data_IF_209693721356
#
_entry.id   IF_209693721356
#
_cell.length_a   1.000
_cell.length_b   1.000
_cell.length_c   1.000
_cell.angle_alpha   90.00
_cell.angle_beta   90.00
_cell.angle_gamma   90.00
#
_symmetry.space_group_name_H-M   'P 1'
#
loop_
_entity.id
_entity.type
_entity.pdbx_description
1 polymer ?
#
# COMPACT_ATOMS: atom_id res chain seq x y z
N UNK A 1 4.11 -22.80 8.11
CA UNK A 1 5.61 -22.93 7.55
C UNK A 1 6.65 -23.12 9.18
N UNK A 2 6.77 -22.42 9.92
CA UNK A 2 7.63 -22.04 10.60
C UNK A 2 7.41 -23.75 11.60
N UNK A 3 6.06 -23.98 11.98
CA UNK A 3 5.50 -25.32 13.10
C UNK A 3 6.35 -26.54 11.90
N UNK A 4 5.83 -26.48 10.54
CA UNK A 4 6.88 -27.38 9.72
C UNK A 4 8.19 -27.53 9.70
N UNK A 5 8.82 -26.44 9.77
CA UNK A 5 9.94 -26.48 9.30
C UNK A 5 10.73 -26.65 10.98
N UNK A 6 10.29 -26.82 11.82
CA UNK A 6 10.85 -26.98 13.29
C UNK A 6 12.60 -26.41 13.53
N UNK A 7 12.54 -25.11 12.94
CA UNK A 7 14.07 -24.88 12.85
C UNK A 7 14.17 -22.80 13.02
N UNK A 8 15.07 -22.64 13.39
CA UNK A 8 15.62 -20.97 13.50
C UNK A 8 14.58 -20.43 12.25
N UNK A 9 14.15 -19.36 12.47
CA UNK A 9 13.10 -18.41 11.35
C UNK A 9 14.23 -16.97 11.42
N UNK A 10 14.33 -16.35 10.11
CA UNK A 10 14.66 -15.46 9.75
C UNK A 10 13.37 -14.78 9.35
N UNK A 11 13.02 -13.28 9.52
CA UNK A 11 11.91 -12.98 8.58
C UNK A 11 12.00 -11.74 8.32
N UNK A 12 12.63 -10.93 7.12
CA UNK A 12 12.82 -9.90 6.35
C UNK A 12 12.04 -9.39 5.99
N UNK A 13 11.41 -7.92 6.72
CA UNK A 13 10.48 -7.03 6.62
C UNK A 13 10.69 -5.76 5.58
N UNK A 14 10.39 -4.80 5.05
CA UNK A 14 10.55 -3.28 4.86
C UNK A 14 10.95 -2.77 5.80
N UNK A 15 10.26 -2.46 6.98
CA UNK A 15 10.42 -1.56 7.91
C UNK A 15 10.47 -1.95 9.42
N UNK A 16 10.85 -0.83 10.26
CA UNK A 16 10.06 -1.06 11.79
C UNK A 16 8.78 -1.69 12.39
N UNK A 17 7.79 -0.87 11.47
CA UNK A 17 6.40 -0.70 11.46
C UNK A 17 6.19 -2.13 11.47
N UNK A 18 6.25 -2.78 9.84
CA UNK A 18 6.02 -4.31 9.79
C UNK A 18 6.84 -5.24 10.77
N UNK A 19 8.24 -5.56 11.13
CA UNK A 19 8.56 -5.85 12.30
C UNK A 19 7.67 -5.55 13.56
N UNK A 20 7.05 -4.54 13.94
CA UNK A 20 6.29 -5.08 15.43
C UNK A 20 4.70 -5.22 14.73
N UNK A 21 4.13 -5.13 13.46
CA UNK A 21 3.13 -5.99 13.25
C UNK A 21 3.38 -7.61 13.12
N UNK A 22 4.87 -8.34 12.87
CA UNK A 22 4.93 -8.93 12.54
C UNK A 22 5.36 -10.12 13.77
N UNK A 23 5.53 -9.34 15.00
CA UNK A 23 6.05 -9.76 16.39
C UNK A 23 4.51 -9.62 17.22
N UNK A 24 3.56 -8.70 17.26
CA UNK A 24 2.48 -8.64 17.26
C UNK A 24 1.57 -9.88 16.73
N UNK A 25 1.67 -10.29 16.13
CA UNK A 25 0.97 -11.11 15.39
C UNK A 25 0.98 -12.45 15.58
N UNK A 26 2.81 -12.96 15.30
CA UNK A 26 3.13 -14.24 16.32
C UNK A 26 2.96 -14.27 17.42
N UNK A 27 3.15 -13.17 18.80
CA UNK A 27 2.44 -13.50 19.76
C UNK A 27 1.30 -13.60 19.70
N UNK A 28 0.13 -12.72 19.42
CA UNK A 28 -1.36 -12.98 19.63
C UNK A 28 -1.76 -14.55 18.64
N UNK A 29 -1.01 -14.75 17.78
CA UNK A 29 -1.60 -16.12 16.43
C UNK A 29 -0.72 -17.45 16.90
N UNK A 30 0.57 -17.64 17.94
CA UNK A 30 1.41 -18.75 17.87
C UNK A 30 1.24 -18.73 19.25
N UNK A 31 1.91 -19.93 19.59
CA UNK A 31 2.72 -20.32 20.98
C UNK A 31 3.98 -19.69 21.26
N UNK A 32 4.44 -18.83 20.29
CA UNK A 32 5.93 -18.00 20.58
C UNK A 32 5.37 -17.26 21.86
N UNK A 33 6.80 -17.03 22.89
CA UNK A 33 7.16 -16.53 23.86
C UNK A 33 7.68 -14.90 23.44
N UNK A 34 7.74 -13.56 24.47
CA UNK A 34 8.75 -12.98 23.43
C UNK A 34 10.59 -13.11 23.99
N UNK A 35 10.36 -13.92 24.37
CA UNK A 35 12.07 -14.23 24.44
C UNK A 35 12.72 -15.31 23.67
N UNK A 36 11.70 -15.24 22.25
CA UNK A 36 11.86 -16.79 21.51
C UNK A 36 11.71 -15.75 20.20
N UNK A 37 11.29 -14.55 20.57
CA UNK A 37 11.32 -13.57 18.94
C UNK A 37 12.32 -12.64 19.30
N UNK A 38 13.70 -12.40 18.66
CA UNK A 38 14.27 -11.09 18.16
C UNK A 38 13.80 -10.20 17.59
N UNK A 39 14.27 -8.84 17.51
CA UNK A 39 14.36 -7.75 16.31
C UNK A 39 15.52 -7.44 15.86
N UNK A 40 15.96 -7.32 14.91
CA UNK A 40 17.62 -6.91 14.05
C UNK A 40 17.06 -5.63 13.15
N UNK A 41 17.00 -4.55 13.40
CA UNK A 41 16.57 -3.37 12.93
C UNK A 41 18.03 -2.29 13.26
N UNK A 42 17.77 -0.74 12.75
CA UNK A 42 18.41 -0.05 12.87
C UNK A 42 18.83 0.30 14.31
N UNK A 43 17.74 0.17 15.63
CA UNK A 43 17.61 0.51 16.76
C UNK A 43 17.97 -0.98 17.51
N UNK A 44 17.82 -2.10 17.09
CA UNK A 44 17.79 -3.38 17.78
C UNK A 44 18.86 -4.07 17.19
N UNK A 45 19.56 -5.25 18.01
CA UNK A 45 20.19 -5.93 17.63
C UNK A 45 20.22 -7.37 18.05
N UNK A 46 19.03 -8.28 17.89
CA UNK A 46 18.56 -9.11 18.92
C UNK A 46 18.71 -10.39 18.03
N UNK A 47 19.20 -11.21 17.86
CA UNK A 47 19.03 -12.29 17.35
C UNK A 47 18.14 -13.63 17.95
N UNK A 48 17.60 -14.36 18.07
CA UNK A 48 16.87 -15.26 18.58
C UNK A 48 16.25 -16.35 17.59
N UNK A 49 15.64 -17.47 18.27
CA UNK A 49 15.35 -18.50 17.45
C UNK A 49 14.19 -18.30 16.16
N UNK A 50 13.53 -16.94 16.25
CA UNK A 50 12.55 -16.32 15.26
C UNK A 50 13.43 -14.64 15.30
N UNK A 51 13.97 -14.22 14.47
CA UNK A 51 14.35 -12.93 14.47
C UNK A 51 13.86 -12.28 13.03
N UNK A 52 13.06 -11.29 13.46
CA UNK A 52 12.51 -10.17 12.13
C UNK A 52 13.45 -9.46 12.66
N UNK A 53 14.12 -9.10 10.86
CA UNK A 53 14.89 -8.52 10.45
C UNK A 53 14.99 -7.33 9.08
N UNK A 54 14.99 -5.98 9.23
CA UNK A 54 14.72 -5.22 8.36
C UNK A 54 15.21 -5.34 6.84
N UNK A 55 15.29 -5.24 5.95
CA UNK A 55 16.13 -5.58 4.77
C UNK A 55 17.19 -4.20 4.34
N UNK A 56 16.88 -2.95 5.30
CA UNK A 56 17.77 -1.51 5.32
C UNK A 56 19.14 -1.75 6.32
N UNK A 57 18.75 -2.72 7.20
CA UNK A 57 19.74 -2.94 8.30
C UNK A 57 20.87 -4.12 7.96
N UNK A 58 20.52 -5.05 6.53
CA UNK A 58 21.40 -6.07 6.09
C UNK A 58 22.11 -5.01 4.81
N UNK A 59 21.26 -4.37 4.23
CA UNK A 59 21.56 -4.01 3.59
C UNK A 59 22.75 -2.33 3.67
N UNK A 60 22.75 -2.36 4.87
CA UNK A 60 23.57 -1.00 5.21
C UNK A 60 24.88 -1.19 5.36
N UNK A 61 25.94 -1.01 4.10
CA UNK A 61 27.55 -0.40 4.18
C UNK A 61 27.57 -0.32 5.48
N UNK A 62 28.71 -0.24 6.11
CA UNK A 62 29.66 0.35 7.11
C UNK A 62 31.56 -0.22 6.45
N UNK A 63 32.28 0.91 6.29
CA UNK A 63 33.50 0.68 5.87
C UNK A 63 33.07 -0.03 4.29
N UNK A 64 32.57 0.14 3.13
CA UNK A 64 32.24 -0.44 2.09
C UNK A 64 31.71 -1.92 2.44
N UNK A 65 31.40 -2.55 3.30
CA UNK A 65 30.99 -4.21 3.73
C UNK A 65 30.02 -4.05 4.00
N UNK A 66 29.01 -5.14 3.80
CA UNK A 66 27.72 -5.02 4.37
C UNK A 66 27.67 -6.00 5.74
N UNK A 67 28.23 -5.22 6.68
CA UNK A 67 28.71 -6.09 8.44
C UNK A 67 27.22 -6.81 9.25
N UNK A 68 26.23 -6.24 8.81
CA UNK A 68 25.33 -6.79 9.34
C UNK A 68 24.93 -7.84 8.50
N UNK A 69 24.47 -8.24 7.42
CA UNK A 69 24.47 -9.43 6.17
C UNK A 69 25.22 -10.29 6.49
N UNK A 70 26.86 -9.89 7.12
CA UNK A 70 27.59 -11.20 6.99
C UNK A 70 27.52 -11.84 8.31
N UNK A 71 26.70 -11.07 9.93
CA UNK A 71 26.97 -11.70 10.87
C UNK A 71 25.51 -12.25 10.51
N UNK A 72 24.67 -11.84 10.45
CA UNK A 72 23.08 -12.63 10.15
C UNK A 72 23.77 -14.21 9.39
N UNK A 73 24.53 -14.15 7.53
CA UNK A 73 24.64 -14.73 7.50
C UNK A 73 25.16 -16.27 8.14
N UNK A 74 26.41 -15.77 9.59
CA UNK A 74 26.61 -16.83 10.03
C UNK A 74 25.98 -17.71 11.12
N UNK A 75 24.68 -17.46 11.09
CA UNK A 75 23.52 -18.73 11.44
C UNK A 75 23.22 -19.22 10.82
N UNK A 76 22.86 -20.49 10.90
CA UNK A 76 22.45 -21.58 10.75
C UNK A 76 20.69 -21.26 10.62
N UNK A 77 20.33 -20.94 9.27
CA UNK A 77 18.56 -20.55 9.29
C UNK A 77 18.06 -21.54 8.56
N UNK A 78 16.84 -22.41 9.11
CA UNK A 78 16.25 -23.50 9.06
C UNK A 78 15.16 -22.55 7.70
N UNK A 79 14.87 -21.84 8.12
CA UNK A 79 13.94 -21.06 7.23
C UNK A 79 14.19 -19.58 7.08
N UNK A 80 14.13 -18.89 5.94
CA UNK A 80 13.97 -17.54 5.64
C UNK A 80 12.59 -17.41 4.86
N UNK A 81 11.70 -16.13 5.79
CA UNK A 81 10.76 -15.73 4.93
C UNK A 81 10.73 -14.17 4.41
N UNK A 82 10.31 -14.32 3.00
CA UNK A 82 10.61 -12.74 2.88
C UNK A 82 9.36 -12.25 2.79
N UNK A 83 9.21 -11.32 3.38
CA UNK A 83 7.86 -10.16 3.11
C UNK A 83 7.78 -9.29 2.36
N UNK A 84 7.05 -9.10 1.45
CA UNK A 84 6.92 -7.64 0.37
C UNK A 84 8.31 -8.68 -1.08
N UNK A 85 8.05 -10.03 -1.23
CA UNK A 85 9.16 -10.79 -1.62
C UNK A 85 9.43 -10.46 -3.27
N UNK A 86 8.54 -9.33 -4.08
CA UNK A 86 8.49 -8.78 -5.07
C UNK A 86 9.65 -7.81 -4.93
N UNK A 87 9.81 -7.55 -4.07
CA UNK A 87 11.14 -6.28 -3.82
C UNK A 87 12.41 -6.94 -3.71
N UNK A 88 12.35 -8.05 -4.09
CA UNK A 88 13.64 -8.67 -3.74
C UNK A 88 14.65 -8.75 -5.30
N UNK A 89 14.05 -8.65 -6.49
CA UNK A 89 15.17 -8.17 -7.83
C UNK A 89 15.64 -6.99 -7.72
N UNK A 90 15.12 -5.93 -6.89
CA UNK A 90 16.08 -4.71 -6.80
C UNK A 90 17.35 -4.82 -6.25
N UNK A 91 18.12 -4.21 -7.05
CA UNK A 91 19.65 -4.86 -6.49
C UNK A 91 20.55 -4.62 -5.16
N UNK A 92 19.87 -3.46 -4.42
CA UNK A 92 19.48 -3.31 -2.70
C UNK A 92 19.21 -4.87 -2.00
N UNK A 93 17.85 -5.18 -2.50
CA UNK A 93 17.65 -6.20 -1.74
C UNK A 93 17.84 -7.60 -2.18
N UNK A 94 18.54 -7.59 -3.32
CA UNK A 94 19.04 -9.05 -3.65
C UNK A 94 20.31 -9.64 -2.94
N UNK A 95 21.02 -9.22 -2.62
CA UNK A 95 21.96 -9.67 -1.43
C UNK A 95 21.15 -10.11 -0.36
N UNK A 96 20.35 -9.90 -0.10
CA UNK A 96 19.48 -10.58 0.95
C UNK A 96 19.34 -12.31 0.65
N UNK A 97 19.10 -12.61 -0.47
CA UNK A 97 18.94 -13.48 -1.28
C UNK A 97 20.08 -14.76 -1.14
N UNK A 98 21.57 -13.80 -0.50
CA UNK A 98 22.67 -14.61 -0.59
C UNK A 98 22.84 -15.26 0.87
N UNK A 99 21.76 -15.26 1.89
CA UNK A 99 21.83 -15.93 2.96
C UNK A 99 21.13 -17.12 2.79
N UNK A 100 22.64 -18.16 3.40
CA UNK A 100 22.17 -19.51 3.82
C UNK A 100 21.07 -19.96 3.96
N UNK A 101 20.27 -20.76 3.86
CA UNK A 101 19.31 -21.73 4.47
C UNK A 101 18.68 -22.84 3.81
N UNK A 102 17.95 -23.33 4.73
CA UNK A 102 17.50 -24.62 4.30
C UNK A 102 15.90 -24.62 3.19
N UNK A 103 15.65 -23.66 3.76
CA UNK A 103 14.43 -23.28 3.26
C UNK A 103 13.88 -21.78 3.24
N UNK A 104 13.17 -21.49 1.88
CA UNK A 104 13.07 -19.88 1.33
C UNK A 104 11.58 -20.21 1.29
N UNK A 105 11.00 -19.19 1.98
CA UNK A 105 9.55 -18.82 1.42
C UNK A 105 9.01 -17.30 1.56
N UNK A 106 8.85 -16.94 -0.07
CA UNK A 106 7.94 -15.24 -0.22
C UNK A 106 6.89 -15.15 -0.23
N UNK A 107 6.59 -14.40 0.28
CA UNK A 107 4.87 -13.71 0.15
C UNK A 107 4.91 -12.49 -0.21
N UNK A 108 3.88 -12.22 -0.43
CA UNK A 108 3.54 -11.03 -1.39
C UNK A 108 1.97 -10.74 -1.23
N UNK A 109 1.29 -9.84 -1.18
CA UNK A 109 -0.40 -9.44 -1.66
C UNK A 109 0.07 -9.48 -3.37
N UNK A 110 0.95 -8.78 -3.81
CA UNK A 110 0.61 -8.29 -5.45
C UNK A 110 2.03 -8.86 -5.79
N UNK A 111 2.08 -9.99 -6.61
CA UNK A 111 3.13 -10.49 -6.87
C UNK A 111 3.17 -10.14 -8.71
N UNK A 112 2.86 -8.59 -9.22
CA UNK A 112 3.00 -7.98 -10.24
C UNK A 112 4.17 -6.67 -9.97
N UNK A 113 4.97 -6.73 -10.71
CA UNK A 113 6.01 -6.18 -11.35
C UNK A 113 5.62 -5.87 -12.63
N UNK A 114 5.91 -4.40 -12.69
CA UNK A 114 6.14 -3.48 -13.83
C UNK A 114 7.02 -3.37 -14.74
N UNK A 115 8.35 -3.58 -14.48
CA UNK A 115 9.15 -4.56 -15.12
C UNK A 115 9.29 -5.31 -15.47
N UNK A 116 8.64 -6.73 -15.29
CA UNK A 116 8.51 -7.85 -15.48
C UNK A 116 9.46 -9.04 -15.34
N UNK A 117 9.70 -8.75 -14.05
CA UNK A 117 11.26 -9.00 -13.65
C UNK A 117 10.60 -10.76 -12.71
N UNK A 118 9.31 -10.65 -12.64
CA UNK A 118 8.66 -11.93 -11.46
C UNK A 118 9.39 -12.80 -11.97
N UNK A 119 9.80 -13.29 -12.72
CA UNK A 119 11.04 -14.70 -13.33
C UNK A 119 11.81 -14.57 -12.09
N UNK A 120 12.44 -13.38 -11.49
CA UNK A 120 13.54 -13.44 -10.60
C UNK A 120 13.50 -14.02 -9.67
N UNK A 121 11.75 -13.45 -9.04
CA UNK A 121 11.33 -13.85 -7.81
C UNK A 121 11.47 -15.27 -7.53
N UNK A 122 10.98 -16.07 -9.06
CA UNK A 122 10.83 -17.63 -9.11
C UNK A 122 12.31 -17.91 -8.74
N UNK A 123 13.37 -17.71 -9.32
CA UNK A 123 14.90 -17.81 -9.49
C UNK A 123 15.36 -17.77 -8.27
N UNK A 124 15.10 -16.81 -7.00
CA UNK A 124 15.98 -16.62 -5.85
C UNK A 124 15.12 -17.17 -5.10
N UNK A 125 13.83 -17.55 -5.27
CA UNK A 125 13.33 -18.07 -4.00
C UNK A 125 12.65 -19.52 -4.22
N UNK A 126 11.93 -19.69 -5.79
CA UNK A 126 11.16 -20.91 -5.89
C UNK A 126 9.79 -20.03 -6.45
N UNK A 127 9.17 -21.60 -7.08
CA UNK A 127 7.90 -21.22 -7.85
C UNK A 127 6.66 -20.67 -6.93
N UNK A 128 5.87 -20.19 -7.80
CA UNK A 128 4.41 -20.00 -6.43
C UNK A 128 3.70 -21.21 -6.59
N UNK A 129 3.48 -21.48 -5.05
CA UNK A 129 2.59 -22.44 -4.55
C UNK A 129 1.61 -22.24 -3.98
N UNK A 130 1.07 -21.07 -4.01
CA UNK A 130 -0.21 -20.52 -3.27
C UNK A 130 -0.63 -19.38 -4.02
N UNK A 131 -1.77 -19.46 -4.21
CA UNK A 131 -2.48 -18.30 -4.83
C UNK A 131 -4.07 -18.38 -4.65
N UNK A 132 -4.70 -17.45 -3.88
CA UNK A 132 -5.84 -16.76 -3.78
C UNK A 132 -6.43 -15.71 -3.92
N UNK A 133 -7.42 -15.59 -4.99
CA UNK A 133 -8.05 -14.33 -5.93
C UNK A 133 -8.60 -13.49 -4.46
N UNK A 134 -8.47 -12.18 -4.21
CA UNK A 134 -9.25 -11.79 -3.34
C UNK A 134 -10.51 -11.53 -3.09
N UNK A 135 -11.43 -11.43 -4.15
CA UNK A 135 -12.78 -12.07 -4.20
C UNK A 135 -13.03 -13.23 -3.90
N UNK A 136 -12.15 -14.27 -3.69
CA UNK A 136 -12.59 -15.63 -2.96
C UNK A 136 -12.01 -15.25 -0.99
N UNK A 137 -11.24 -14.81 -0.74
CA UNK A 137 -10.79 -14.08 0.42
C UNK A 137 -12.22 -13.36 1.26
N UNK A 138 -12.63 -12.66 0.07
CA UNK A 138 -13.50 -11.39 0.57
C UNK A 138 -15.22 -12.51 0.69
N UNK A 139 -15.13 -13.54 -0.65
CA UNK A 139 -16.37 -14.14 0.09
C UNK A 139 -16.41 -15.31 1.33
N UNK A 140 -14.94 -15.43 1.80
CA UNK A 140 -14.88 -16.18 3.25
C UNK A 140 -14.89 -15.61 4.27
N UNK A 141 -15.21 -13.69 4.15
CA UNK A 141 -15.00 -13.00 5.20
C UNK A 141 -13.83 -12.08 5.59
N UNK A 142 -12.35 -12.84 4.88
CA UNK A 142 -11.32 -12.67 5.60
C UNK A 142 -10.82 -11.12 5.07
N UNK A 143 -11.72 -10.07 4.30
CA UNK A 143 -11.14 -9.22 3.84
C UNK A 143 -13.06 -8.49 3.45
N UNK A 144 -12.97 -7.01 3.57
CA UNK A 144 -14.29 -6.48 3.68
C UNK A 144 -14.55 -6.85 2.00
N UNK A 145 -16.18 -6.89 1.57
CA UNK A 145 -16.56 -6.30 0.31
C UNK A 145 -16.04 -5.08 0.15
N UNK A 146 -16.04 -4.56 -1.20
CA UNK A 146 -15.46 -3.45 -1.89
C UNK A 146 -15.97 -2.81 -2.91
N UNK A 147 -16.53 -1.81 -3.17
CA UNK A 147 -16.50 -1.51 -4.68
C UNK A 147 -15.98 -0.37 -5.68
N UNK A 148 -15.84 -0.98 -6.68
CA UNK A 148 -14.74 0.12 -6.79
C UNK A 148 -15.24 0.82 -7.93
N UNK A 149 -14.94 2.53 -7.84
CA UNK A 149 -15.60 3.27 -8.58
C UNK A 149 -14.72 4.41 -9.13
N UNK A 150 -14.87 4.38 -10.44
CA UNK A 150 -13.71 5.39 -11.55
C UNK A 150 -14.90 6.21 -11.47
N UNK A 151 -14.57 7.43 -11.29
CA UNK A 151 -15.06 8.70 -11.71
C UNK A 151 -14.48 9.08 -12.37
N UNK A 152 -15.27 9.82 -13.63
CA UNK A 152 -14.53 10.21 -15.20
C UNK A 152 -14.62 12.23 -14.97
N UNK A 153 -13.36 12.34 -15.21
CA UNK A 153 -13.71 14.01 -14.72
C UNK A 153 -13.41 14.23 -15.72
N UNK A 154 -13.94 15.33 -16.96
CA UNK A 154 -13.86 16.55 -17.86
C UNK A 154 -13.23 17.54 -17.49
N UNK A 155 -11.67 17.58 -18.48
CA UNK A 155 -11.18 19.32 -17.94
C UNK A 155 -12.28 19.81 -18.60
N UNK A 156 -11.78 21.08 -17.93
CA UNK A 156 -12.43 22.29 -18.13
C UNK A 156 -11.61 22.81 -19.85
N UNK A 157 -12.18 23.34 -20.87
CA UNK A 157 -11.40 23.82 -21.57
C UNK A 157 -9.99 24.32 -21.27
N UNK A 158 -9.68 25.29 -20.35
CA UNK A 158 -8.25 25.98 -19.81
C UNK A 158 -7.52 24.82 -19.08
N UNK A 159 -8.24 23.88 -18.54
CA UNK A 159 -7.47 22.45 -18.29
C UNK A 159 -6.77 21.84 -19.38
N UNK A 160 -7.72 21.73 -20.52
CA UNK A 160 -7.61 21.05 -21.50
C UNK A 160 -6.60 21.24 -22.61
N UNK A 161 -6.34 23.05 -22.54
CA UNK A 161 -5.17 23.80 -23.23
C UNK A 161 -3.88 23.60 -22.54
N UNK A 162 -3.77 23.79 -20.81
CA UNK A 162 -2.87 23.31 -20.73
C UNK A 162 -2.08 22.06 -20.34
N UNK A 163 -3.06 21.19 -20.54
CA UNK A 163 -2.62 19.62 -20.75
C UNK A 163 -2.28 19.61 -22.14
N UNK A 164 -2.47 20.00 -23.49
CA UNK A 164 -2.40 19.97 -24.66
C UNK A 164 -1.17 20.69 -24.93
N UNK A 165 -0.75 21.57 -24.30
CA UNK A 165 0.32 22.68 -24.62
C UNK A 165 1.79 22.25 -23.26
N UNK A 166 1.25 20.99 -22.46
CA UNK A 166 2.49 20.54 -21.50
C UNK A 166 3.46 19.57 -21.93
N UNK A 167 4.56 19.79 -22.04
CA UNK A 167 5.84 18.90 -22.08
C UNK A 167 5.56 17.52 -21.81
N UNK A 168 5.60 15.87 -22.62
CA UNK A 168 5.21 14.77 -22.06
C UNK A 168 5.11 14.30 -20.61
N UNK A 169 6.44 14.56 -20.20
CA UNK A 169 7.24 14.80 -18.74
C UNK A 169 5.78 15.00 -17.61
N UNK A 170 5.30 16.22 -18.14
CA UNK A 170 4.44 16.90 -16.49
C UNK A 170 2.69 16.96 -17.41
N UNK A 171 2.64 16.19 -18.56
CA UNK A 171 0.93 15.45 -19.11
C UNK A 171 0.46 15.07 -17.44
N UNK A 172 1.15 14.13 -17.08
CA UNK A 172 0.46 13.18 -15.69
C UNK A 172 -0.20 14.27 -15.20
N UNK A 173 1.16 15.33 -14.51
CA UNK A 173 0.88 16.08 -13.28
C UNK A 173 -0.01 16.86 -13.25
N UNK A 174 -0.02 17.33 -14.97
CA UNK A 174 -1.00 18.85 -15.50
C UNK A 174 -2.73 17.78 -15.17
N UNK A 175 -2.92 16.55 -15.48
CA UNK A 175 -4.17 16.29 -15.51
C UNK A 175 -4.10 15.48 -14.38
N UNK A 176 -3.12 14.85 -13.37
CA UNK A 176 -4.01 14.41 -12.35
C UNK A 176 -4.09 15.58 -11.07
N UNK A 177 -3.85 16.78 -11.17
CA UNK A 177 -3.89 17.79 -10.39
C UNK A 177 -4.38 18.87 -10.69
N UNK A 178 -5.67 18.76 -11.83
CA UNK A 178 -6.60 19.60 -12.03
C UNK A 178 -7.60 20.11 -10.66
N UNK A 179 -8.27 21.41 -10.77
CA UNK A 179 -9.11 22.11 -9.79
C UNK A 179 -10.55 21.35 -10.35
N UNK A 180 -10.89 21.11 -11.49
CA UNK A 180 -12.01 20.11 -11.36
C UNK A 180 -12.20 18.64 -10.28
N UNK A 181 -10.87 18.18 -10.62
CA UNK A 181 -10.58 16.94 -9.41
C UNK A 181 -10.70 17.14 -8.29
N UNK A 182 -10.08 18.34 -7.60
CA UNK A 182 -10.48 19.03 -6.40
C UNK A 182 -11.97 19.13 -5.86
N UNK A 183 -12.53 20.14 -6.59
CA UNK A 183 -13.88 20.18 -7.13
C UNK A 183 -14.87 18.86 -6.78
N UNK A 184 -14.35 17.65 -7.01
CA UNK A 184 -15.44 16.35 -7.12
C UNK A 184 -14.89 16.04 -6.11
N UNK A 185 -13.87 15.96 -5.70
CA UNK A 185 -13.45 15.32 -4.22
C UNK A 185 -13.87 16.06 -3.01
N UNK A 186 -13.96 17.28 -3.08
CA UNK A 186 -14.88 17.71 -2.53
C UNK A 186 -15.74 17.23 -1.94
N UNK A 187 -16.91 17.41 -2.84
CA UNK A 187 -18.20 16.71 -3.33
C UNK A 187 -18.41 15.48 -2.55
N UNK A 188 -17.32 14.45 -2.85
CA UNK A 188 -17.49 12.88 -2.33
C UNK A 188 -17.54 12.93 -0.78
N UNK A 189 -16.62 13.93 -0.36
CA UNK A 189 -15.93 14.23 1.19
C UNK A 189 -17.63 14.44 1.46
N UNK A 190 -18.08 15.18 1.52
CA UNK A 190 -19.47 16.15 2.02
C UNK A 190 -20.14 15.18 1.52
N UNK A 191 -20.78 14.36 0.59
CA UNK A 191 -21.62 13.12 0.15
C UNK A 191 -21.68 11.87 1.82
N UNK A 192 -20.20 11.71 1.88
CA UNK A 192 -19.65 10.97 2.52
C UNK A 192 -19.37 11.22 4.12
N UNK A 193 -20.01 12.33 4.30
CA UNK A 193 -19.78 13.13 5.67
C UNK A 193 -20.37 12.13 6.68
N UNK A 194 -19.20 12.29 8.04
CA UNK A 194 -19.75 10.72 8.77
C UNK A 194 -19.08 9.71 8.79
N UNK A 195 -18.55 9.35 7.60
CA UNK A 195 -17.96 8.40 7.49
C UNK A 195 -16.43 8.27 7.57
N UNK A 196 -15.85 7.44 7.83
CA UNK A 196 -14.49 7.40 7.78
C UNK A 196 -13.49 7.76 6.36
N UNK A 197 -12.99 8.48 5.71
CA UNK A 197 -12.41 8.80 4.53
C UNK A 197 -11.32 9.24 4.30
N UNK A 198 -10.64 8.40 3.46
CA UNK A 198 -8.70 8.65 3.31
C UNK A 198 -9.21 9.35 1.55
N UNK A 199 -8.27 10.67 1.65
CA UNK A 199 -8.27 10.86 0.48
C UNK A 199 -6.71 10.87 0.36
N UNK A 200 -6.76 10.32 -0.98
CA UNK A 200 -5.28 9.74 -1.25
C UNK A 200 -4.65 10.39 -2.52
N UNK A 201 -3.15 10.85 -2.64
CA UNK A 201 -2.84 11.45 -3.81
C UNK A 201 -1.19 11.07 -3.56
N UNK A 202 -1.09 12.05 -5.15
CA UNK A 202 0.77 11.66 -5.33
C UNK A 202 1.65 13.00 -5.15
N UNK A 203 0.95 14.12 -5.44
CA UNK A 203 1.18 15.25 -5.58
C UNK A 203 0.96 15.99 -4.20
N UNK A 204 2.00 17.00 -3.28
CA UNK A 204 2.02 17.48 -2.11
C UNK A 204 1.16 18.29 -2.44
N UNK A 205 1.46 19.76 -3.06
CA UNK A 205 0.36 20.74 -3.54
C UNK A 205 -1.14 20.72 -3.85
N UNK A 206 -1.10 19.70 -4.77
CA UNK A 206 -2.74 19.11 -4.30
C UNK A 206 -3.09 18.79 -3.57
N UNK A 207 -2.41 17.92 -2.54
CA UNK A 207 -3.48 17.77 -1.13
C UNK A 207 -3.22 18.30 -0.33
N UNK A 208 -2.19 19.35 0.16
CA UNK A 208 -2.31 20.88 0.51
C UNK A 208 -3.18 21.03 0.56
N UNK A 209 -3.74 21.74 -0.36
CA UNK A 209 -4.73 22.20 -1.42
C UNK A 209 -6.12 21.89 -0.46
N UNK A 210 -6.10 20.32 -1.16
CA UNK A 210 -7.61 19.64 -0.62
C UNK A 210 -7.62 19.84 1.02
N UNK A 211 -6.30 19.89 1.96
CA UNK A 211 -6.35 19.65 3.61
C UNK A 211 -6.66 20.97 4.06
N UNK A 212 -6.21 22.10 3.01
CA UNK A 212 -6.46 23.43 3.52
C UNK A 212 -8.12 24.25 3.77
N UNK A 213 -8.74 23.99 1.75
CA UNK A 213 -9.59 24.28 1.77
C UNK A 213 -11.02 23.29 2.96
N UNK A 214 -10.48 22.21 2.87
CA UNK A 214 -11.53 20.94 3.51
C UNK A 214 -11.06 20.96 5.16
N UNK A 215 -10.25 21.92 5.76
CA UNK A 215 -9.88 21.94 7.13
C UNK A 215 -9.32 20.24 7.81
N UNK A 216 -8.70 19.57 6.70
CA UNK A 216 -8.63 18.08 7.21
C UNK A 216 -7.13 17.56 6.87
N UNK A 217 -6.50 17.26 8.15
CA UNK A 217 -5.21 17.18 8.51
C UNK A 217 -4.26 16.24 6.95
N UNK A 218 -3.56 16.35 7.22
CA UNK A 218 -2.34 16.19 5.72
C UNK A 218 -1.52 15.34 6.38
N UNK A 219 -1.40 13.91 5.95
CA UNK A 219 0.05 13.57 6.31
C UNK A 219 0.63 13.06 5.61
N UNK A 220 1.74 13.34 5.65
CA UNK A 220 2.91 13.22 4.48
C UNK A 220 4.33 12.35 5.31
N UNK A 221 5.32 12.13 4.25
CA UNK A 221 6.60 12.12 4.81
C UNK A 221 7.27 12.69 5.91
N UNK A 222 7.13 14.13 5.73
CA UNK A 222 7.62 14.78 7.00
C UNK A 222 7.09 14.95 8.05
N UNK A 223 5.79 14.25 8.32
CA UNK A 223 4.95 14.16 9.27
C UNK A 223 5.97 13.31 10.58
N UNK A 224 5.59 13.72 11.99
CA UNK A 224 7.01 13.12 12.67
C UNK A 224 6.18 11.60 12.91
N UNK A 225 6.98 10.74 13.72
CA UNK A 225 6.26 9.82 13.63
C UNK A 225 5.12 9.48 14.77
N UNK A 226 5.43 10.16 15.74
CA UNK A 226 4.44 9.70 16.89
C UNK A 226 3.50 10.69 16.56
N UNK A 227 3.67 11.93 15.80
CA UNK A 227 2.10 12.82 15.55
C UNK A 227 1.42 11.60 14.53
N UNK A 228 1.87 11.12 13.79
CA UNK A 228 0.73 9.90 12.62
C UNK A 228 0.97 9.03 13.21
N UNK A 229 1.24 8.58 14.29
CA UNK A 229 1.00 7.19 15.58
C UNK A 229 -0.34 7.88 15.90
N UNK A 230 -0.14 9.28 16.51
CA UNK A 230 -1.52 9.98 17.24
C UNK A 230 -3.26 10.46 16.28
N UNK A 231 -2.55 10.59 14.73
CA UNK A 231 -3.59 10.91 13.95
C UNK A 231 -4.35 9.33 13.33
N UNK A 232 -3.59 8.46 13.19
CA UNK A 232 -4.14 7.15 13.16
C UNK A 232 -4.95 6.52 14.43
N UNK A 233 -4.48 6.48 15.08
CA UNK A 233 -4.85 6.00 16.12
C UNK A 233 -6.76 7.03 16.44
N UNK A 234 -6.35 8.32 16.49
CA UNK A 234 -7.57 8.84 16.06
C UNK A 234 -8.49 8.61 15.75
N UNK A 235 -8.04 8.32 14.28
CA UNK A 235 -8.98 8.20 13.18
C UNK A 235 -9.39 6.57 13.13
N UNK A 236 -9.34 5.71 13.86
CA UNK A 236 -9.23 4.25 14.21
C UNK A 236 -10.48 4.49 15.40
N UNK A 237 -10.52 5.10 16.43
CA UNK A 237 -10.97 5.38 17.24
C UNK A 237 -12.71 6.15 16.81
N UNK A 238 -12.38 6.61 15.65
CA UNK A 238 -13.25 7.70 15.05
C UNK A 238 -13.56 8.78 15.82
N UNK A 239 -12.29 9.42 16.56
CA UNK A 239 -12.18 10.39 16.44
C UNK A 239 -11.89 11.95 15.41
N UNK A 240 -11.62 11.03 14.43
CA UNK A 240 -11.20 12.21 13.18
C UNK A 240 -11.84 11.63 12.22
N UNK A 241 -12.66 11.89 11.39
CA UNK A 241 -13.47 11.06 10.29
C UNK A 241 -12.70 11.39 9.19
N UNK A 242 -12.00 11.81 8.62
CA UNK A 242 -10.98 12.48 7.49
C UNK A 242 -9.68 12.76 7.65
N UNK A 243 -8.86 12.01 6.69
CA UNK A 243 -7.66 12.19 6.15
C UNK A 243 -6.83 12.09 5.30
N UNK A 244 -6.17 13.61 5.31
CA UNK A 244 -5.30 13.73 3.69
C UNK A 244 -3.88 12.61 3.55
N UNK A 245 -3.74 12.09 2.71
CA UNK A 245 -2.50 11.18 3.16
C UNK A 245 -1.68 11.37 1.58
N UNK A 246 -0.47 11.19 1.79
CA UNK A 246 0.72 11.69 0.80
C UNK A 246 1.02 9.92 0.68
N UNK A 247 1.74 9.33 -0.89
CA UNK A 247 1.57 8.49 -1.30
C UNK A 247 2.96 7.87 -0.56
N UNK A 248 3.57 8.43 0.48
CA UNK A 248 4.53 7.82 1.57
C UNK A 248 3.82 7.22 3.20
N UNK A 249 2.74 7.70 2.73
CA UNK A 249 1.74 7.45 4.09
C UNK A 249 0.99 5.77 3.83
N UNK A 250 0.92 5.69 2.67
CA UNK A 250 0.27 4.04 2.24
C UNK A 250 1.27 3.19 2.57
N UNK A 251 2.45 3.25 2.71
CA UNK A 251 3.43 1.83 3.11
C UNK A 251 3.30 1.08 4.45
N UNK A 252 2.72 2.23 5.65
CA UNK A 252 2.64 2.15 6.73
C UNK A 252 1.16 2.13 7.42
N UNK A 253 0.43 2.14 6.98
CA UNK A 253 -1.24 2.52 7.33
C UNK A 253 -1.85 0.97 7.26
N UNK A 254 -2.36 1.18 8.49
CA UNK A 254 -3.03 -0.36 9.24
C UNK A 254 -4.57 0.49 9.66
N UNK A 255 -5.28 0.88 8.69
CA UNK A 255 -6.72 1.85 9.04
C UNK A 255 -8.10 0.96 8.40
N UNK A 256 -7.85 -0.21 10.03
CA UNK A 256 -9.17 -1.16 8.55
C UNK A 256 -10.97 -0.43 9.49
N UNK A 257 -10.79 0.81 9.76
CA UNK A 257 -12.02 1.50 9.99
C UNK A 257 -12.66 2.31 8.76
N UNK A 258 -11.06 2.76 7.84
CA UNK A 258 -11.93 3.81 6.70
C UNK A 258 -11.92 2.34 5.93
N UNK A 259 -14.06 3.46 5.25
CA UNK A 259 -14.84 3.22 4.89
C UNK A 259 -14.91 3.85 3.35
N UNK A 260 -14.43 4.62 3.27
CA UNK A 260 -14.02 5.74 1.81
C UNK A 260 -13.46 5.77 1.60
N UNK A 261 -12.10 5.61 0.54
CA UNK A 261 -11.06 5.85 -0.19
C UNK A 261 -11.42 6.74 -1.24
N UNK A 262 -10.62 7.98 -1.54
CA UNK A 262 -10.85 8.63 -2.74
C UNK A 262 -9.58 9.06 -3.31
N UNK A 263 -8.96 8.42 -4.19
CA UNK A 263 -8.08 8.44 -4.85
C UNK A 263 -8.33 9.71 -5.66
N UNK A 264 -7.14 11.15 -5.50
CA UNK A 264 -7.60 11.93 -6.34
C UNK A 264 -6.40 12.17 -7.41
N UNK A 265 -5.03 10.92 -7.28
CA UNK A 265 -3.99 11.09 -7.99
C UNK A 265 -3.43 9.90 -7.63
N UNK A 266 -3.02 9.09 -8.76
CA UNK A 266 -2.48 7.51 -8.76
C UNK A 266 -0.75 7.28 -9.29
N UNK A 267 -0.32 6.60 -8.59
CA UNK A 267 1.27 6.24 -8.86
C UNK A 267 1.28 5.82 -10.41
N UNK A 268 1.32 6.98 -11.44
CA UNK A 268 1.40 6.92 -12.78
C UNK A 268 0.42 5.75 -13.22
N UNK A 269 1.15 4.24 -13.81
CA UNK A 269 0.36 3.01 -13.84
C UNK A 269 0.48 2.17 -13.07
N UNK A 270 1.37 2.14 -11.73
CA UNK A 270 1.04 0.95 -10.53
C UNK A 270 0.44 0.31 -10.28
N UNK A 271 0.13 -1.02 -10.95
CA UNK A 271 -1.22 -2.16 -10.95
C UNK A 271 -0.63 -2.27 -8.82
N UNK A 272 0.53 -2.54 -8.77
CA UNK A 272 0.89 -2.97 -6.97
C UNK A 272 0.71 -1.64 -6.32
N UNK A 273 0.99 -0.41 -6.66
CA UNK A 273 0.54 0.58 -5.28
C UNK A 273 -1.05 0.31 -5.28
N UNK A 274 -1.74 0.66 -6.42
CA UNK A 274 -3.24 0.70 -6.45
C UNK A 274 -3.45 -0.71 -5.79
N UNK A 275 -3.15 -1.69 -6.08
CA UNK A 275 -3.78 -3.13 -5.09
C UNK A 275 -3.30 -2.77 -3.27
N UNK A 276 -1.82 -2.02 -2.99
CA UNK A 276 -1.58 -1.95 -1.58
C UNK A 276 -2.92 -0.43 -1.42
N UNK A 277 -3.42 0.27 -1.68
CA UNK A 277 -4.04 1.07 -1.50
C UNK A 277 -5.16 0.14 -1.30
N UNK A 278 -5.88 -0.09 -2.11
CA UNK A 278 -7.25 -1.23 -1.66
C UNK A 278 -7.30 -2.06 -0.92
N UNK A 279 -5.88 -2.87 -0.59
CA UNK A 279 -5.81 -4.08 0.43
C UNK A 279 -5.76 -3.60 1.77
N UNK A 280 -5.31 -2.17 1.79
CA UNK A 280 -5.24 -1.50 3.11
C UNK A 280 -6.97 -1.00 3.87
N UNK A 281 -7.88 -0.81 2.50
CA UNK A 281 -9.40 -0.75 3.34
C UNK A 281 -9.94 -1.65 2.83
N UNK A 282 -9.67 -2.35 2.48
CA UNK A 282 -10.33 -4.33 2.50
C UNK A 282 -10.19 -4.73 3.42
N UNK A 283 -9.61 -4.33 4.93
CA UNK A 283 -9.78 -5.13 5.84
C UNK A 283 -11.16 -5.38 6.47
N UNK A 284 -11.27 -6.27 7.13
CA UNK A 284 -12.72 -6.68 7.66
C UNK A 284 -13.36 -5.84 8.62
N UNK A 285 -14.65 -5.39 8.64
CA UNK A 285 -15.24 -4.16 9.50
C UNK A 285 -15.96 -4.96 10.62
N UNK A 286 -16.40 -4.33 11.90
CA UNK A 286 -16.52 -5.03 12.67
C UNK A 286 -18.32 -4.97 12.78
N UNK A 287 -18.86 -3.91 11.64
CA UNK A 287 -20.22 -4.01 10.78
C UNK A 287 -20.59 -4.65 9.16
N UNK A 288 -19.43 -5.27 9.34
CA UNK A 288 -19.25 -5.77 7.55
C UNK A 288 -19.97 -4.72 6.86
N UNK A 289 -19.96 -3.39 6.72
CA UNK A 289 -19.76 -2.55 5.86
C UNK A 289 -19.25 -2.45 4.51
N UNK A 290 -19.84 -2.40 3.17
CA UNK A 290 -18.90 -2.21 1.86
C UNK A 290 -18.22 -1.48 1.90
N UNK A 291 -16.74 -1.39 1.72
CA UNK A 291 -15.60 -0.33 1.74
C UNK A 291 -15.97 0.22 -0.07
N UNK A 292 -15.81 1.60 0.10
CA UNK A 292 -16.21 2.53 -1.02
C UNK A 292 -14.93 2.89 -2.16
N UNK A 293 -13.88 2.80 -2.85
CA UNK A 293 -12.91 3.20 -3.41
C UNK A 293 -12.96 3.60 -4.57
N UNK A 294 -12.83 5.34 -4.66
CA UNK A 294 -13.34 6.05 -6.01
C UNK A 294 -11.95 6.81 -6.67
N UNK A 295 -12.02 6.35 -7.73
CA UNK A 295 -10.16 6.98 -8.12
C UNK A 295 -10.98 8.02 -9.27
N UNK A 296 -10.53 8.74 -8.90
CA UNK A 296 -10.89 10.22 -10.18
C UNK A 296 -9.82 10.30 -11.39
N UNK A 297 -10.31 10.32 -12.32
CA UNK A 297 -9.19 10.15 -13.59
C UNK A 297 -10.25 11.09 -14.53
N UNK A 298 -8.86 12.03 -14.81
CA UNK A 298 -9.36 12.72 -16.25
C UNK A 298 -9.40 12.17 -17.61
N UNK A 299 -10.41 12.54 -18.19
CA UNK A 299 -10.75 11.61 -19.44
C UNK A 299 -10.30 12.39 -20.60
N UNK A 300 -9.70 11.78 -21.33
CA UNK A 300 -8.98 11.85 -22.79
C UNK A 300 -7.88 12.72 -22.43
N UNK A 301 -7.47 11.86 -21.67
CA UNK A 301 -5.80 11.84 -21.00
C UNK A 301 -4.75 10.89 -20.55
N UNK A 302 -3.69 11.26 -20.18
CA UNK A 302 -2.73 9.82 -20.24
C UNK A 302 -2.76 9.61 -18.55
N UNK A 303 -3.74 10.03 -17.94
CA UNK A 303 -4.30 9.48 -16.59
C UNK A 303 -5.21 8.66 -16.75
N UNK A 304 -6.70 8.57 -17.89
CA UNK A 304 -6.93 7.07 -17.94
C UNK A 304 -6.28 5.91 -18.51
N UNK A 305 -5.12 5.57 -19.07
CA UNK A 305 -4.05 4.73 -19.95
C UNK A 305 -3.71 4.31 -18.27
N UNK A 306 -3.14 5.37 -17.69
CA UNK A 306 -2.49 4.83 -16.62
C UNK A 306 -3.34 4.59 -15.61
N UNK A 307 -4.87 4.67 -15.43
CA UNK A 307 -5.83 3.99 -14.44
C UNK A 307 -6.11 2.90 -15.02
N UNK A 308 -6.44 2.51 -16.47
CA UNK A 308 -6.28 1.45 -17.21
C UNK A 308 -5.51 0.00 -16.46
N UNK A 309 -4.15 0.61 -16.46
CA UNK A 309 -3.17 -0.05 -15.71
C UNK A 309 -3.33 -0.52 -14.57
N UNK A 310 -3.38 0.36 -13.54
CA UNK A 310 -3.54 0.27 -12.06
C UNK A 310 -4.67 -0.43 -11.43
N UNK A 311 -5.99 -0.46 -12.75
CA UNK A 311 -6.96 -1.15 -12.32
C UNK A 311 -6.77 -2.54 -13.12
N UNK A 312 -5.84 -2.87 -13.62
CA UNK A 312 -5.92 -4.61 -14.17
C UNK A 312 -5.73 -5.08 -13.06
N UNK A 313 -5.09 -5.22 -11.86
CA UNK A 313 -4.82 -6.03 -11.32
C UNK A 313 -6.20 -6.75 -10.34
N UNK A 314 -6.71 -5.52 -10.06
CA UNK A 314 -7.83 -6.01 -9.32
C UNK A 314 -8.78 -6.96 -9.79
N UNK A 315 -9.22 -6.17 -11.44
CA UNK A 315 -9.71 -6.74 -12.50
C UNK A 315 -9.43 -8.37 -12.57
N UNK A 316 -8.15 -8.95 -12.47
CA UNK A 316 -7.81 -10.03 -12.22
C UNK A 316 -7.84 -10.67 -11.10
N UNK A 317 -7.81 -9.69 -10.03
CA UNK A 317 -8.18 -10.53 -8.67
C UNK A 317 -10.09 -10.46 -8.42
N UNK A 318 -10.82 -10.55 -9.57
CA UNK A 318 -12.26 -10.40 -9.59
C UNK A 318 -13.06 -9.11 -9.15
N UNK A 319 -12.49 -7.86 -8.72
CA UNK A 319 -13.13 -6.74 -9.11
C UNK A 319 -13.85 -6.13 -10.23
N UNK A 320 -14.79 -5.24 -9.99
CA UNK A 320 -15.35 -4.73 -11.39
C UNK A 320 -15.14 -3.39 -11.13
N UNK A 321 -14.76 -2.68 -11.63
CA UNK A 321 -15.23 -0.82 -11.56
C UNK A 321 -16.55 -0.71 -12.46
N UNK A 322 -17.24 0.23 -11.23
CA UNK A 322 -18.13 1.00 -12.02
C UNK A 322 -17.71 2.13 -12.37
N UNK A 323 -17.99 2.69 -13.76
CA UNK A 323 -17.30 3.52 -14.41
C UNK A 323 -19.19 4.60 -13.97
N UNK A 324 -18.55 5.96 -13.87
CA UNK A 324 -19.25 6.87 -13.59
C UNK A 324 -18.43 8.21 -14.15
N UNK A 325 -19.56 9.61 -14.76
CA UNK A 325 -19.43 10.46 -14.57
C UNK A 325 -19.38 11.37 -13.33
N UNK A 326 -18.21 12.27 -13.88
CA UNK A 326 -18.28 13.54 -12.79
C UNK A 326 -19.62 14.44 -12.74
N UNK A 327 -19.83 14.63 -13.62
CA UNK A 327 -21.35 15.43 -14.24
C UNK A 327 -22.70 15.06 -13.14
N UNK A 328 -22.47 13.64 -13.43
CA UNK A 328 -23.89 12.60 -12.93
C UNK A 328 -23.84 13.27 -11.31
N UNK A 329 -22.47 12.93 -10.82
CA UNK A 329 -22.17 13.85 -9.40
C UNK A 329 -22.81 15.16 -9.17
N UNK A 330 -21.90 15.87 -9.79
CA UNK A 330 -22.67 17.37 -9.89
C UNK A 330 -24.03 17.71 -9.99
N UNK A 331 -24.63 16.71 -10.95
CA UNK A 331 -26.68 16.91 -10.97
C UNK A 331 -26.76 16.23 -9.68
N UNK A 332 -26.14 15.83 -9.05
CA UNK A 332 -27.21 14.42 -7.86
C UNK A 332 -28.06 13.45 -8.78
N UNK A 333 -27.97 12.75 -9.60
CA UNK A 333 -28.36 11.81 -10.35
C UNK A 333 -27.93 10.25 -10.28
N UNK A 334 -27.17 10.41 -8.97
CA UNK A 334 -26.29 8.92 -9.27
C UNK A 334 -26.53 8.81 -7.93
N UNK A 335 -27.63 7.59 -7.05
CA UNK A 335 -27.46 7.11 -5.73
C UNK A 335 -25.74 6.26 -5.97
N UNK A 336 -25.19 7.26 -4.65
CA UNK A 336 -23.45 6.68 -4.48
C UNK A 336 -23.59 5.43 -3.21
#
# INVERSE_FOLDING_TARGET
AMSLAQATTLILVTNTVAARQWRNELLKRTSLTEDQIGEYSGSKKEIRAVTIATYQVLTTKRGGVYAHLDLVDQHDWGLIIYDEVHLLPAPIFRFTADIQSRRRLGLTATLVREDGLEGEVFSLIGPKRYDVPWKEIESQGYIAPAECIEVRVNLTDAERLLYATAEPEHKYRTCATTRTKGAIAKLLLEKHKGEQILVIGQYLDQLDTLSTEMGITLITGNTPIKEREELFQGFREGEINALVVSKVANFSIDLPEATIAIQVSGAFGSRQEEAQRLGRILRPKADGRTARFYTLVARDTVDQDFAQNRQRFLTEQGYSYRIIDADDILIGDIEL
#
